data_IF_058891831975
#
_entry.id   IF_058891831975
#
_cell.length_a   1.000
_cell.length_b   1.000
_cell.length_c   1.000
_cell.angle_alpha   90.00
_cell.angle_beta   90.00
_cell.angle_gamma   90.00
#
_symmetry.space_group_name_H-M   'P 1'
#
loop_
_entity.id
_entity.type
_entity.pdbx_description
1 polymer ?
#
# COMPACT_ATOMS: atom_id res chain seq x y z
N UNK A 1 1.14 10.81 -16.60
CA UNK A 1 1.33 11.56 -15.09
C UNK A 1 2.30 11.28 -14.59
N UNK A 2 2.65 12.26 -12.96
CA UNK A 2 3.88 12.24 -12.61
C UNK A 2 3.27 11.48 -11.28
N UNK A 3 4.65 11.25 -10.60
CA UNK A 3 4.00 10.77 -9.43
C UNK A 3 3.52 11.76 -7.99
N UNK A 4 4.31 13.05 -8.59
CA UNK A 4 3.27 14.32 -7.62
C UNK A 4 2.13 14.43 -7.87
N UNK A 5 1.97 14.32 -9.57
CA UNK A 5 -0.06 14.56 -9.95
C UNK A 5 -0.47 13.09 -8.93
N UNK A 6 -0.28 12.03 -9.08
CA UNK A 6 -0.82 11.01 -8.53
C UNK A 6 -1.05 11.08 -7.16
N UNK A 7 -0.21 11.57 -6.49
CA UNK A 7 -0.14 11.60 -4.79
C UNK A 7 -1.07 13.31 -4.57
N UNK A 8 -0.99 14.05 -5.05
CA UNK A 8 -1.78 15.33 -5.25
C UNK A 8 -3.14 14.90 -5.57
N UNK A 9 -3.47 14.05 -6.41
CA UNK A 9 -5.24 13.42 -6.85
C UNK A 9 -5.56 12.33 -5.65
N UNK A 10 -4.95 11.71 -5.22
CA UNK A 10 -4.74 10.45 -3.98
C UNK A 10 -5.21 11.54 -2.57
N UNK A 11 -4.29 12.46 -2.35
CA UNK A 11 -4.25 13.36 -1.18
C UNK A 11 -6.27 14.40 -1.18
N UNK A 12 -6.54 14.54 -2.29
CA UNK A 12 -7.51 15.21 -2.80
C UNK A 12 -8.59 14.26 -2.42
N UNK A 13 -8.94 13.22 -2.70
CA UNK A 13 -9.91 12.35 -2.88
C UNK A 13 -10.02 11.93 -1.70
N UNK A 14 -9.03 11.55 -0.51
CA UNK A 14 -8.87 11.35 0.69
C UNK A 14 -9.91 12.39 1.55
N UNK A 15 -9.14 13.89 0.98
CA UNK A 15 -9.83 14.89 1.92
C UNK A 15 -11.09 15.37 1.64
N UNK A 16 -11.63 14.89 0.32
CA UNK A 16 -13.03 15.27 0.01
C UNK A 16 -14.00 13.95 0.94
N UNK A 17 -13.37 12.93 1.51
CA UNK A 17 -14.04 12.06 2.27
C UNK A 17 -13.85 12.05 3.57
N UNK A 18 -13.22 13.01 3.86
CA UNK A 18 -12.64 13.49 5.64
C UNK A 18 -11.80 12.85 6.03
N UNK A 19 -10.67 12.53 5.27
CA UNK A 19 -9.57 11.78 5.81
C UNK A 19 -8.47 12.18 5.38
N UNK A 20 -6.95 12.12 6.03
CA UNK A 20 -5.71 12.72 5.85
C UNK A 20 -5.12 11.47 5.61
N UNK A 21 -4.31 11.99 3.90
CA UNK A 21 -3.42 11.14 4.27
C UNK A 21 -1.75 11.42 3.82
N UNK A 22 -1.24 10.07 4.00
CA UNK A 22 0.66 10.69 4.13
C UNK A 22 0.90 9.54 3.21
N UNK A 23 1.54 10.67 2.02
CA UNK A 23 2.23 10.05 0.69
C UNK A 23 4.14 9.69 1.38
N UNK A 24 4.28 8.31 1.25
CA UNK A 24 5.89 8.04 1.62
C UNK A 24 6.57 7.30 -0.23
N UNK A 25 7.79 7.67 -1.00
CA UNK A 25 8.03 7.05 -1.84
C UNK A 25 9.36 7.14 -1.26
N UNK A 26 9.86 5.57 -1.61
CA UNK A 26 11.17 5.17 -1.22
C UNK A 26 11.90 3.75 -2.06
N UNK A 27 13.10 3.78 -2.27
CA UNK A 27 13.52 2.48 -2.69
C UNK A 27 14.53 1.93 -1.66
N UNK A 28 14.18 1.96 -0.57
CA UNK A 28 15.10 1.65 0.66
C UNK A 28 13.98 0.98 1.17
N UNK A 29 14.62 -0.23 1.50
CA UNK A 29 13.54 -0.99 2.12
C UNK A 29 13.64 -0.94 3.89
N UNK A 30 14.70 -0.53 4.46
CA UNK A 30 14.70 0.14 5.87
C UNK A 30 13.90 0.81 6.04
N UNK A 31 13.53 2.22 5.19
CA UNK A 31 13.04 3.19 5.34
C UNK A 31 11.32 2.91 5.35
N UNK A 32 10.98 1.88 3.79
CA UNK A 32 9.63 1.33 4.65
C UNK A 32 9.53 0.43 6.02
N UNK A 33 10.26 -0.11 5.75
CA UNK A 33 10.07 -0.77 7.65
C UNK A 33 9.64 0.21 8.37
N UNK A 34 10.87 1.34 8.47
CA UNK A 34 10.41 2.11 9.38
C UNK A 34 9.30 3.39 9.03
N UNK A 35 8.80 3.12 7.92
CA UNK A 35 7.34 4.16 8.07
C UNK A 35 6.43 3.32 8.40
N UNK A 36 6.32 1.87 7.93
CA UNK A 36 5.22 0.94 8.73
C UNK A 36 5.31 1.24 9.94
N UNK A 37 6.62 0.52 10.73
CA UNK A 37 6.53 1.35 12.14
C UNK A 37 5.90 2.42 12.59
N UNK A 38 6.85 3.64 11.97
CA UNK A 38 5.63 5.37 12.25
C UNK A 38 4.30 4.80 12.42
N UNK A 39 3.64 4.65 11.32
CA UNK A 39 2.26 4.38 11.27
C UNK A 39 1.67 4.11 12.24
N UNK A 40 2.32 3.27 12.85
CA UNK A 40 1.68 2.43 14.26
C UNK A 40 2.10 3.72 15.68
N UNK A 41 3.65 3.80 15.48
CA UNK A 41 3.98 4.71 16.90
C UNK A 41 3.64 5.55 16.74
N UNK A 42 3.74 6.39 16.13
CA UNK A 42 3.82 7.62 15.46
C UNK A 42 2.91 8.73 15.53
N UNK A 43 2.14 7.91 14.21
CA UNK A 43 1.09 8.13 13.20
C UNK A 43 -0.11 8.28 14.07
N UNK A 44 -0.38 7.18 14.28
CA UNK A 44 -1.68 6.80 14.54
C UNK A 44 -2.51 6.20 13.20
N UNK A 45 -1.45 5.82 12.41
CA UNK A 45 -2.55 5.69 10.90
C UNK A 45 -3.49 4.09 10.98
N UNK A 46 -4.83 4.32 10.43
CA UNK A 46 -5.76 3.33 10.60
C UNK A 46 -5.89 2.37 9.20
N UNK A 47 -5.34 2.58 8.60
CA UNK A 47 -4.81 1.58 7.04
C UNK A 47 -3.75 2.30 5.94
N UNK A 48 -3.19 1.17 5.30
CA UNK A 48 -1.97 1.55 4.45
C UNK A 48 -2.33 1.08 3.39
N UNK A 49 -1.53 1.64 2.31
CA UNK A 49 -1.83 1.30 0.69
C UNK A 49 -0.14 1.74 0.24
N UNK A 50 0.16 0.45 0.23
CA UNK A 50 1.06 -0.16 0.07
C UNK A 50 1.58 -0.74 -1.61
N UNK A 51 2.66 -0.43 -2.24
CA UNK A 51 2.52 -0.83 -3.47
C UNK A 51 4.31 -1.16 -3.51
N UNK A 52 4.67 -2.70 -3.08
CA UNK A 52 6.21 -3.03 -2.58
C UNK A 52 7.24 -2.82 -3.89
N UNK A 53 6.69 -2.64 -4.95
CA UNK A 53 8.03 -3.50 -6.13
C UNK A 53 8.22 -4.55 -6.25
N UNK A 54 9.43 -4.50 -6.45
CA UNK A 54 9.97 -5.54 -6.36
C UNK A 54 10.50 -6.39 -4.96
N UNK A 55 10.60 -5.67 -3.81
CA UNK A 55 10.33 -6.24 -2.36
C UNK A 55 9.43 -6.92 -2.28
N UNK A 56 7.79 -7.09 -2.66
CA UNK A 56 7.36 -8.26 -3.15
C UNK A 56 7.12 -9.62 -2.88
N UNK A 57 8.81 -9.52 -3.59
CA UNK A 57 9.04 -11.13 -4.46
C UNK A 57 9.95 -11.57 -3.12
N UNK A 58 10.85 -10.54 -2.83
CA UNK A 58 11.88 -10.89 -1.90
C UNK A 58 11.74 -10.62 -0.38
N UNK A 59 10.78 -9.45 0.08
CA UNK A 59 10.90 -8.77 1.48
C UNK A 59 10.09 -9.43 2.45
N UNK A 60 10.36 -10.56 3.09
CA UNK A 60 9.72 -10.97 4.21
C UNK A 60 9.95 -10.16 5.61
N UNK A 61 10.99 -9.20 5.58
CA UNK A 61 10.89 -8.41 6.98
C UNK A 61 9.87 -7.35 6.28
N UNK A 62 9.18 -6.90 5.78
CA UNK A 62 8.29 -5.84 5.05
C UNK A 62 7.04 -6.58 5.48
N UNK A 63 6.85 -8.04 4.61
CA UNK A 63 6.01 -8.63 5.71
C UNK A 63 6.19 -8.81 6.82
N UNK A 64 7.06 -8.64 7.39
CA UNK A 64 7.09 -9.00 9.17
C UNK A 64 6.62 -7.76 10.16
N UNK A 65 6.97 -6.67 9.13
CA UNK A 65 6.56 -5.46 9.53
C UNK A 65 4.93 -4.87 9.77
N UNK A 66 4.31 -5.08 8.74
CA UNK A 66 3.18 -4.97 8.24
C UNK A 66 2.25 -6.14 9.56
N UNK A 67 2.37 -7.38 9.29
CA UNK A 67 2.01 -8.41 10.74
C UNK A 67 1.85 -7.89 11.50
N UNK A 68 3.08 -7.25 12.09
CA UNK A 68 3.37 -7.10 13.76
C UNK A 68 3.00 -5.40 13.90
N UNK A 69 2.60 -4.51 12.94
CA UNK A 69 1.39 -3.45 13.62
C UNK A 69 0.28 -3.81 13.47
N UNK A 70 -0.41 -4.99 12.87
CA UNK A 70 -1.32 -5.45 12.52
C UNK A 70 -2.79 -4.11 12.09
N UNK A 71 -1.57 -3.60 11.28
CA UNK A 71 -3.05 -1.94 10.90
C UNK A 71 -2.93 -2.83 9.17
N UNK A 72 -4.22 -3.51 9.11
CA UNK A 72 -5.19 -3.41 7.59
C UNK A 72 -4.31 -2.55 6.85
N UNK A 73 -3.85 -3.61 5.60
CA UNK A 73 -2.96 -2.75 4.25
C UNK A 73 -3.51 -3.48 3.46
N UNK A 74 -3.64 -2.38 2.05
CA UNK A 74 -3.83 -3.32 0.66
C UNK A 74 -2.87 -2.66 -0.15
N UNK A 75 -2.31 -4.03 -1.15
CA UNK A 75 -1.75 -3.93 -2.01
C UNK A 75 -1.60 -3.75 -3.03
N UNK A 76 -1.01 -2.82 -3.61
CA UNK A 76 -1.41 -2.57 -5.05
C UNK A 76 0.23 -2.91 -6.22
N UNK A 77 -0.19 -3.18 -7.43
CA UNK A 77 0.71 -3.61 -8.28
C UNK A 77 -0.29 -2.66 -9.55
N UNK A 78 0.88 -1.92 -10.31
CA UNK A 78 0.56 -1.33 -11.38
C UNK A 78 0.07 -2.49 -12.31
N UNK A 79 1.36 -3.27 -12.55
CA UNK A 79 1.50 -4.15 -13.71
C UNK A 79 0.56 -5.48 -12.89
N UNK A 80 0.12 -6.37 -13.65
CA UNK A 80 -0.43 -7.83 -13.21
C UNK A 80 0.68 -8.80 -13.04
N UNK A 81 0.80 -9.06 -11.78
CA UNK A 81 2.17 -9.65 -11.44
C UNK A 81 2.01 -11.46 -11.66
N UNK A 82 0.39 -11.84 -12.24
CA UNK A 82 0.39 -13.10 -12.73
C UNK A 82 0.66 -13.27 -14.43
N UNK A 83 0.99 -12.01 -14.99
CA UNK A 83 1.90 -12.20 -16.40
C UNK A 83 2.82 -11.92 -16.42
N UNK A 84 3.94 -11.78 -15.44
CA UNK A 84 5.04 -11.61 -14.84
C UNK A 84 6.24 -12.69 -15.11
N UNK A 85 7.36 -13.02 -15.04
CA UNK A 85 8.49 -14.49 -14.83
C UNK A 85 7.95 -15.40 -13.63
N UNK A 86 7.89 -16.09 -13.25
CA UNK A 86 7.66 -17.26 -12.29
C UNK A 86 7.57 -16.59 -10.42
N UNK A 87 9.40 -16.31 -11.09
CA UNK A 87 9.70 -15.45 -10.56
C UNK A 87 8.88 -14.15 -8.99
N UNK A 88 8.28 -13.54 -9.69
CA UNK A 88 7.63 -12.08 -9.63
C UNK A 88 6.19 -12.80 -9.84
N UNK A 89 5.39 -13.73 -10.01
CA UNK A 89 4.01 -13.91 -9.86
C UNK A 89 3.65 -14.13 -8.08
N UNK A 90 4.70 -14.55 -7.33
CA UNK A 90 4.77 -14.77 -5.96
C UNK A 90 4.92 -13.23 -4.78
N UNK A 91 4.33 -12.96 -4.26
CA UNK A 91 3.78 -12.14 -3.05
C UNK A 91 4.15 -12.61 -1.77
N UNK A 92 4.95 -11.74 -0.79
CA UNK A 92 5.35 -12.32 0.30
C UNK A 92 4.38 -11.69 1.07
N UNK A 93 3.19 -10.63 0.59
CA UNK A 93 2.31 -9.72 1.25
C UNK A 93 0.65 -10.32 1.12
N UNK A 94 0.36 -10.70 0.37
CA UNK A 94 -1.06 -10.98 -0.64
C UNK A 94 -2.01 -11.87 0.22
N UNK A 95 -0.97 -13.08 0.96
CA UNK A 95 -2.07 -13.74 2.22
C UNK A 95 -2.73 -13.34 3.14
N UNK A 96 -1.58 -11.80 3.72
CA UNK A 96 -2.14 -10.92 4.55
C UNK A 96 -2.79 -9.71 4.27
N UNK A 97 -2.86 -9.72 3.11
CA UNK A 97 -3.72 -8.23 2.79
C UNK A 97 -4.85 -8.55 2.78
N UNK A 98 -5.34 -7.12 3.53
CA UNK A 98 -7.02 -7.50 3.42
C UNK A 98 -7.42 -7.11 1.86
N UNK A 99 -6.95 -6.42 1.01
CA UNK A 99 -7.44 -6.98 -0.65
C UNK A 99 -6.17 -6.35 -1.20
N UNK A 100 -5.83 -7.39 -2.79
CA UNK A 100 -4.82 -6.75 -3.45
C UNK A 100 -5.60 -6.17 -5.13
N UNK A 101 -4.89 -5.43 -5.49
CA UNK A 101 -5.14 -4.46 -6.52
C UNK A 101 -3.88 -5.07 -7.71
N UNK A 102 -3.96 -5.28 -9.00
CA UNK A 102 -2.79 -5.88 -9.53
C UNK A 102 -3.28 -5.93 -11.17
N UNK A 103 -2.40 -5.11 -12.11
CA UNK A 103 -3.00 -4.94 -13.43
C UNK A 103 -3.57 -4.04 -13.63
N UNK A 104 -3.61 -2.67 -12.78
CA UNK A 104 -5.01 -1.98 -13.00
C UNK A 104 -4.14 -0.18 -13.30
N UNK A 105 -2.62 -0.27 -13.64
CA UNK A 105 -1.92 1.15 -13.82
C UNK A 105 -2.39 1.91 -12.59
N UNK A 106 -1.95 3.02 -12.75
CA UNK A 106 -2.18 4.07 -11.39
C UNK A 106 -3.45 4.07 -11.28
N UNK A 107 -4.38 3.38 -11.88
CA UNK A 107 -6.09 3.68 -10.99
C UNK A 107 -5.98 2.57 -10.39
N UNK A 108 -5.07 1.64 -9.80
CA UNK A 108 -4.82 0.37 -8.53
C UNK A 108 -4.81 1.61 -7.13
N UNK A 109 -3.91 2.70 -7.27
CA UNK A 109 -3.90 3.03 -5.92
C UNK A 109 -5.34 3.88 -5.42
N UNK A 110 -5.71 4.24 -6.25
CA UNK A 110 -7.60 5.24 -6.46
C UNK A 110 -8.48 3.98 -5.71
N UNK A 111 -8.59 2.74 -6.26
CA UNK A 111 -9.38 1.51 -6.12
C UNK A 111 -8.97 1.34 -4.52
N UNK A 112 -7.68 0.87 -4.44
CA UNK A 112 -7.26 1.06 -3.16
C UNK A 112 -7.37 1.56 -1.88
N UNK A 113 -7.39 2.86 -1.93
CA UNK A 113 -7.60 4.25 -1.24
C UNK A 113 -8.87 4.11 -1.14
N UNK A 114 -10.15 3.98 -1.89
CA UNK A 114 -11.39 4.45 -1.31
C UNK A 114 -11.98 3.01 -1.28
N UNK A 115 -10.76 1.81 -1.32
CA UNK A 115 -11.58 0.58 0.23
C UNK A 115 -11.06 0.73 1.06
N UNK A 116 -9.86 1.29 1.17
CA UNK A 116 -9.49 1.17 2.50
C UNK A 116 -10.67 2.28 3.45
N UNK A 117 -11.20 3.67 2.51
CA UNK A 117 -11.83 4.67 3.34
C UNK A 117 -13.34 4.14 3.83
N UNK A 118 -13.40 3.20 2.86
CA UNK A 118 -15.29 2.72 3.20
C UNK A 118 -14.80 1.54 4.08
N UNK A 119 -13.89 0.65 4.24
CA UNK A 119 -13.66 -0.12 5.50
C UNK A 119 -13.25 0.74 6.94
N UNK A 120 -12.85 1.52 6.75
CA UNK A 120 -13.04 2.16 7.89
C UNK A 120 -13.97 2.76 8.42
N UNK A 121 -14.62 3.31 7.60
CA UNK A 121 -15.86 4.11 8.07
C UNK A 121 -17.42 2.88 8.54
N UNK A 122 -16.70 1.61 8.10
CA UNK A 122 -18.02 0.17 8.48
C UNK A 122 -17.25 0.18 10.29
N UNK A 123 -16.42 0.11 9.97
CA UNK A 123 -15.86 -0.27 11.65
C UNK A 123 -16.76 0.87 12.77
#
# INVERSE_FOLDING_TARGET
ITLSELEENLVLIAQNQGHKLHCIQTNAEHEIINAIHDAKLKNNISSIVINPGAFTHTSIAIRDALSGVEIPFYEVHISDINNREDFRKFSYLSDIAKKVFSGQGLKGYELALNDAIKNNLEK
#
